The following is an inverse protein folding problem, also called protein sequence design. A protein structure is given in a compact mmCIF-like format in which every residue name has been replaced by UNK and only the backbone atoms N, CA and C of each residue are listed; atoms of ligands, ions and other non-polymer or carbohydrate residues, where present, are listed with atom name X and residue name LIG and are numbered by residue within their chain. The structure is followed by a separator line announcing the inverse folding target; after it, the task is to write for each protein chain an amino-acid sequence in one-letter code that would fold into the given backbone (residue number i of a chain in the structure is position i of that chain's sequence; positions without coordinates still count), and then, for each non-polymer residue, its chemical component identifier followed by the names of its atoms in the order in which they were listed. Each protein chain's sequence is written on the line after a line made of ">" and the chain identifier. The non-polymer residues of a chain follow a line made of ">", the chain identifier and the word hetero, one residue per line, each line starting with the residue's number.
data_IF_631086739169
#
_entry.id   IF_631086739169
#
_cell.length_a   1.000
_cell.length_b   1.000
_cell.length_c   1.000
_cell.angle_alpha   90.00
_cell.angle_beta   90.00
_cell.angle_gamma   90.00
#
_symmetry.space_group_name_H-M   'P 1'
#
loop_
_entity.id
_entity.type
_entity.pdbx_description
1 polymer ?
#
# COMPACT_ATOMS: atom_id res chain seq x y z
N UNK A 1 29.16 -39.13 18.01
CA UNK A 1 29.11 -38.10 17.01
C UNK A 1 28.06 -38.23 16.29
N UNK A 2 28.40 -39.30 15.50
CA UNK A 2 27.56 -40.13 14.22
C UNK A 2 26.16 -40.37 14.68
N UNK A 3 25.86 -41.14 15.96
CA UNK A 3 24.95 -41.59 16.26
C UNK A 3 23.61 -41.04 16.71
N UNK A 4 24.15 -39.76 17.08
CA UNK A 4 23.87 -38.56 17.56
C UNK A 4 23.17 -37.54 16.34
N UNK A 5 24.14 -37.57 15.59
CA UNK A 5 23.40 -36.76 14.18
C UNK A 5 22.47 -37.64 13.84
N UNK A 6 22.61 -39.05 13.12
CA UNK A 6 21.74 -39.65 12.43
C UNK A 6 20.62 -39.83 13.69
N UNK A 7 20.20 -39.99 14.88
CA UNK A 7 19.12 -39.74 15.44
C UNK A 7 18.59 -38.25 15.22
N UNK A 8 19.23 -37.12 14.98
CA UNK A 8 18.42 -35.89 15.04
C UNK A 8 18.05 -35.74 13.52
N UNK A 9 18.79 -36.86 12.84
CA UNK A 9 18.24 -36.73 11.63
C UNK A 9 17.47 -37.26 11.01
N UNK A 10 16.68 -38.70 11.79
CA UNK A 10 15.93 -39.46 11.62
C UNK A 10 14.58 -38.93 12.57
N UNK A 11 14.87 -37.79 13.09
CA UNK A 11 13.60 -37.29 13.82
C UNK A 11 12.17 -36.67 13.31
N UNK A 12 12.16 -37.96 12.34
CA UNK A 12 10.46 -36.91 11.64
C UNK A 12 9.56 -37.60 12.77
N UNK A 13 9.22 -36.93 13.51
CA UNK A 13 7.69 -37.15 14.21
C UNK A 13 6.49 -37.04 13.12
N UNK A 14 6.11 -37.99 13.11
CA UNK A 14 4.55 -38.04 12.37
C UNK A 14 3.92 -36.87 13.21
N UNK A 15 3.47 -35.70 12.60
CA UNK A 15 2.75 -35.05 13.32
C UNK A 15 0.95 -35.48 13.21
N UNK A 16 0.28 -35.48 13.85
CA UNK A 16 -1.21 -35.84 14.05
C UNK A 16 -2.19 -35.22 13.52
N UNK A 17 -3.23 -35.09 12.51
CA UNK A 17 -3.94 -34.54 11.75
C UNK A 17 -4.82 -33.29 12.01
N UNK A 18 -5.14 -33.78 13.46
CA UNK A 18 -5.54 -32.72 14.67
C UNK A 18 -4.75 -31.82 15.08
N UNK A 19 -3.09 -32.02 14.62
CA UNK A 19 -2.24 -30.56 14.98
C UNK A 19 -1.86 -29.81 13.75
N UNK A 20 -2.09 -30.67 12.73
CA UNK A 20 -1.92 -30.09 11.24
C UNK A 20 -3.41 -29.13 10.99
N UNK A 21 -4.40 -29.39 11.51
CA UNK A 21 -5.60 -28.69 11.68
C UNK A 21 -5.76 -27.55 12.64
N UNK A 22 -4.96 -27.56 13.55
CA UNK A 22 -4.76 -26.29 14.51
C UNK A 22 -3.95 -25.77 13.76
N UNK A 23 -2.78 -26.06 13.39
CA UNK A 23 -1.63 -24.68 12.85
C UNK A 23 -2.40 -24.17 11.68
N UNK A 24 -3.12 -24.41 10.79
CA UNK A 24 -3.99 -24.15 9.25
C UNK A 24 -5.40 -23.51 9.81
N UNK A 25 -5.98 -23.95 10.73
CA UNK A 25 -7.58 -22.97 11.24
C UNK A 25 -6.72 -21.55 12.07
N UNK A 26 -5.44 -22.03 12.59
CA UNK A 26 -5.25 -21.07 13.52
C UNK A 26 -4.63 -19.68 13.01
N UNK A 27 -3.44 -19.99 11.88
CA UNK A 27 -3.27 -19.02 10.57
C UNK A 27 -4.70 -18.82 9.78
N UNK A 28 -5.66 -19.22 9.46
CA UNK A 28 -6.92 -18.96 8.93
C UNK A 28 -7.61 -17.90 9.79
N UNK A 29 -7.77 -18.11 11.02
CA UNK A 29 -7.81 -17.03 12.02
C UNK A 29 -7.12 -15.94 12.38
N UNK A 30 -6.29 -16.25 12.66
CA UNK A 30 -5.05 -14.80 12.75
C UNK A 30 -5.45 -14.15 11.16
N UNK A 31 -5.34 -14.69 10.20
CA UNK A 31 -4.97 -14.22 9.13
C UNK A 31 -6.25 -12.99 8.64
N UNK A 32 -7.53 -13.33 8.99
CA UNK A 32 -8.41 -12.23 9.23
C UNK A 32 -8.46 -10.99 9.82
N UNK A 33 -7.65 -10.89 10.61
CA UNK A 33 -7.20 -10.01 11.73
C UNK A 33 -6.12 -8.82 10.66
N UNK A 34 -5.46 -9.64 10.46
CA UNK A 34 -4.48 -9.11 8.98
C UNK A 34 -5.24 -8.57 8.08
N UNK A 35 -6.16 -9.07 7.52
CA UNK A 35 -7.38 -9.00 6.16
C UNK A 35 -8.14 -7.25 6.75
N UNK A 36 -8.79 -7.42 7.98
CA UNK A 36 -9.53 -6.28 8.89
C UNK A 36 -8.82 -5.14 8.70
N UNK A 37 -7.27 -5.52 9.06
CA UNK A 37 -6.09 -4.52 9.61
C UNK A 37 -5.96 -3.96 8.11
N UNK A 38 -5.71 -4.56 7.18
CA UNK A 38 -5.42 -3.55 5.66
C UNK A 38 -6.78 -3.06 5.14
N UNK A 39 -7.90 -3.63 5.56
CA UNK A 39 -9.15 -2.65 4.95
C UNK A 39 -9.04 -1.36 5.89
N UNK A 40 -9.18 -1.72 7.13
CA UNK A 40 -8.95 -0.19 7.54
C UNK A 40 -8.28 0.69 7.30
N UNK A 41 -6.72 0.55 7.00
CA UNK A 41 -5.92 1.17 7.21
C UNK A 41 -5.55 1.69 5.54
N UNK A 42 -5.88 1.29 4.55
CA UNK A 42 -5.91 1.47 3.33
C UNK A 42 -7.39 2.04 2.67
N UNK A 43 -7.45 3.18 2.63
CA UNK A 43 -9.11 4.00 2.14
C UNK A 43 -9.28 4.28 1.03
N UNK A 44 -9.92 4.30 -0.32
CA UNK A 44 -10.14 4.71 -1.49
C UNK A 44 -9.14 4.01 -2.80
N UNK A 45 -8.34 5.12 -3.27
CA UNK A 45 -7.60 4.24 -4.47
C UNK A 45 -6.49 3.47 -4.02
N UNK A 46 -5.61 3.48 -2.66
CA UNK A 46 -4.94 2.86 -1.95
C UNK A 46 -5.06 1.32 -1.87
N UNK A 47 -6.59 1.12 -1.82
CA UNK A 47 -7.13 -0.11 -1.12
C UNK A 47 -7.18 -1.14 -2.29
N UNK A 48 -6.02 -2.60 -2.38
CA UNK A 48 -6.30 -3.68 -3.56
C UNK A 48 -6.89 -5.07 -2.67
N UNK A 49 -8.01 -5.20 -3.36
CA UNK A 49 -8.78 -6.12 -3.03
C UNK A 49 -7.79 -7.39 -3.31
N UNK A 50 -7.56 -7.65 -4.01
CA UNK A 50 -6.40 -8.40 -4.94
C UNK A 50 -5.28 -8.74 -3.78
N UNK A 51 -4.54 -8.48 -3.55
CA UNK A 51 -3.39 -8.01 -2.61
C UNK A 51 -3.92 -8.58 -1.28
N UNK A 52 -4.83 -7.71 -0.49
CA UNK A 52 -5.63 -8.34 0.60
C UNK A 52 -6.45 -9.96 0.54
N UNK A 53 -6.46 -10.52 -0.19
CA UNK A 53 -6.97 -11.46 -0.24
C UNK A 53 -5.33 -12.64 -0.55
N UNK A 54 -4.35 -12.04 -1.29
CA UNK A 54 -2.64 -12.60 -1.11
C UNK A 54 -2.42 -12.84 0.12
N UNK A 55 -3.10 -11.60 0.75
CA UNK A 55 -1.82 -11.73 2.51
C UNK A 55 -2.81 -12.99 2.94
N UNK A 56 -3.81 -13.16 3.26
CA UNK A 56 -4.90 -14.16 3.71
C UNK A 56 -3.75 -15.64 3.34
N UNK A 57 -4.10 -15.72 2.05
CA UNK A 57 -3.17 -16.69 1.71
C UNK A 57 -2.01 -17.22 2.07
N UNK A 58 -1.34 -16.35 1.79
CA UNK A 58 0.09 -15.75 2.18
C UNK A 58 0.60 -16.77 3.54
N UNK A 59 -0.56 -16.06 4.50
CA UNK A 59 -0.49 -17.02 5.92
C UNK A 59 -0.45 -18.28 6.25
N UNK A 60 -1.60 -18.79 5.34
CA UNK A 60 -2.09 -19.79 5.65
C UNK A 60 -0.83 -20.50 4.57
N UNK A 61 -0.26 -20.42 3.60
CA UNK A 61 0.71 -21.32 3.15
C UNK A 61 1.55 -21.02 3.27
N UNK A 62 2.25 -19.76 4.76
CA UNK A 62 3.08 -20.01 4.97
C UNK A 62 3.36 -21.44 6.60
N UNK A 63 1.90 -20.76 7.06
CA UNK A 63 1.72 -21.62 8.09
C UNK A 63 2.28 -23.63 7.69
N UNK A 64 1.69 -23.72 6.33
CA UNK A 64 1.93 -24.85 5.88
C UNK A 64 3.12 -25.33 5.71
N UNK A 65 3.07 -24.39 4.82
CA UNK A 65 5.15 -24.62 4.39
C UNK A 65 5.66 -25.41 6.29
N UNK A 66 5.35 -24.45 7.23
CA UNK A 66 6.41 -24.29 8.12
C UNK A 66 6.18 -25.41 9.04
N UNK A 67 4.52 -26.12 9.31
CA UNK A 67 4.48 -27.17 9.56
C UNK A 67 5.12 -28.45 9.25
N UNK A 68 5.51 -28.01 7.92
CA UNK A 68 5.87 -29.32 7.35
C UNK A 68 7.69 -29.47 7.35
N UNK A 69 8.54 -28.10 7.63
CA UNK A 69 9.87 -27.71 7.71
C UNK A 69 9.90 -27.96 9.62
N UNK A 70 9.02 -27.25 10.52
CA UNK A 70 9.12 -27.80 11.32
C UNK A 70 9.19 -29.15 12.08
N UNK A 71 8.86 -30.24 11.18
CA UNK A 71 8.58 -31.57 11.77
C UNK A 71 10.21 -32.63 11.22
N UNK A 72 10.99 -31.61 10.32
CA UNK A 72 12.02 -32.34 9.49
C UNK A 72 12.84 -31.83 9.06
N UNK A 73 14.48 -31.82 9.59
CA UNK A 73 15.51 -30.78 9.41
C UNK A 73 16.34 -30.93 7.82
N UNK A 74 15.90 -32.28 7.69
CA UNK A 74 16.56 -32.58 6.34
C UNK A 74 15.50 -31.58 4.93
N UNK A 75 13.86 -32.04 4.79
CA UNK A 75 13.25 -30.90 4.58
C UNK A 75 13.28 -29.60 4.80
N UNK A 76 13.86 -28.97 5.88
CA UNK A 76 14.64 -27.88 6.06
C UNK A 76 15.18 -27.14 4.85
N UNK A 77 16.23 -28.00 5.15
CA UNK A 77 17.65 -27.67 4.18
C UNK A 77 17.19 -27.69 2.62
N UNK A 78 16.43 -28.60 2.33
CA UNK A 78 15.74 -28.65 0.96
C UNK A 78 15.08 -27.44 0.71
N UNK A 79 14.26 -26.98 1.45
CA UNK A 79 13.27 -25.89 1.36
C UNK A 79 14.16 -24.77 1.09
N UNK A 80 15.24 -24.54 1.92
CA UNK A 80 15.67 -23.03 2.16
C UNK A 80 15.99 -23.32 0.51
N UNK A 81 17.20 -23.86 -0.16
CA UNK A 81 18.07 -24.34 -1.36
C UNK A 81 16.59 -23.84 -2.44
N UNK A 82 15.56 -24.36 -2.43
CA UNK A 82 14.56 -24.21 -3.20
C UNK A 82 13.61 -22.82 -3.30
N UNK A 83 14.09 -22.46 -1.99
CA UNK A 83 13.60 -20.78 -1.86
C UNK A 83 14.45 -20.01 -2.40
N UNK A 84 15.39 -20.14 -2.54
CA UNK A 84 16.52 -19.08 -2.89
C UNK A 84 16.82 -19.02 -4.17
N UNK A 85 15.87 -20.20 -4.79
CA UNK A 85 16.13 -19.91 -6.36
C UNK A 85 14.92 -19.02 -7.01
N UNK A 86 13.90 -18.79 -6.10
CA UNK A 86 12.65 -17.90 -6.45
C UNK A 86 12.99 -16.58 -6.21
N UNK A 87 13.18 -15.59 -7.54
CA UNK A 87 13.58 -14.15 -7.39
C UNK A 87 11.88 -13.65 -7.75
N UNK A 88 12.08 -12.44 -6.99
CA UNK A 88 11.10 -11.88 -7.46
C UNK A 88 11.48 -10.67 -8.04
N UNK A 89 11.00 -10.43 -9.49
CA UNK A 89 11.43 -9.00 -9.95
C UNK A 89 10.11 -8.05 -10.17
N UNK A 90 9.28 -8.05 -9.68
CA UNK A 90 8.11 -6.62 -9.27
C UNK A 90 8.84 -6.81 -8.00
N UNK A 91 9.23 -5.22 -7.98
CA UNK A 91 8.81 -4.16 -6.82
C UNK A 91 7.64 -3.65 -6.22
N UNK A 92 7.76 -3.92 -4.85
CA UNK A 92 6.76 -3.41 -3.84
C UNK A 92 6.93 -2.12 -3.81
N UNK A 93 6.07 -1.35 -4.43
CA UNK A 93 5.78 0.20 -4.43
C UNK A 93 5.50 0.95 -3.30
N UNK A 94 5.25 0.17 -2.45
CA UNK A 94 4.70 0.59 -0.99
C UNK A 94 5.07 0.31 -0.13
N UNK A 95 6.02 0.82 0.85
CA UNK A 95 6.66 0.30 1.93
C UNK A 95 5.74 -0.41 3.15
N UNK A 96 4.18 0.43 3.22
CA UNK A 96 3.72 -0.63 3.99
C UNK A 96 2.90 -1.86 3.35
N UNK A 97 2.67 -2.05 2.48
CA UNK A 97 2.34 -3.40 1.34
C UNK A 97 3.42 -4.46 1.88
N UNK A 98 5.20 -4.01 1.80
CA UNK A 98 6.07 -4.65 2.29
C UNK A 98 5.99 -5.04 4.11
N UNK A 99 5.75 -4.20 4.63
CA UNK A 99 5.05 -4.69 5.94
C UNK A 99 4.03 -5.59 6.69
N UNK A 100 2.95 -5.26 5.84
CA UNK A 100 1.72 -6.48 5.84
C UNK A 100 2.47 -8.01 5.43
N UNK A 101 3.47 -7.99 4.58
CA UNK A 101 3.94 -9.02 3.74
C UNK A 101 4.92 -9.88 5.35
N UNK A 102 5.49 -9.09 5.30
CA UNK A 102 5.98 -9.64 7.16
C UNK A 102 5.34 -9.79 7.82
N UNK A 103 4.40 -9.48 8.12
CA UNK A 103 3.89 -9.71 9.36
C UNK A 103 2.65 -10.76 8.93
N UNK A 104 2.80 -11.26 8.06
CA UNK A 104 1.92 -12.58 7.01
C UNK A 104 2.29 -13.81 6.96
N UNK A 105 4.11 -13.14 6.90
CA UNK A 105 5.18 -14.18 7.23
C UNK A 105 5.47 -14.50 8.62
N UNK A 106 5.36 -14.13 9.21
CA UNK A 106 5.66 -14.51 10.88
C UNK A 106 4.69 -15.31 11.14
N UNK A 107 3.16 -14.42 11.12
CA UNK A 107 2.00 -14.88 11.69
C UNK A 107 1.91 -16.91 11.37
N UNK A 108 2.94 -17.00 9.53
CA UNK A 108 2.78 -18.21 8.91
C UNK A 108 3.25 -19.17 9.89
N UNK A 109 4.61 -18.36 9.58
CA UNK A 109 5.58 -19.52 10.96
C UNK A 109 5.30 -19.48 12.28
N UNK A 110 4.80 -18.38 12.92
CA UNK A 110 4.44 -19.05 14.27
C UNK A 110 3.40 -19.82 14.84
N UNK A 111 2.57 -19.74 13.79
CA UNK A 111 1.40 -20.46 13.63
C UNK A 111 1.77 -22.28 12.78
N UNK A 112 2.48 -22.26 12.48
CA UNK A 112 2.86 -23.33 11.32
C UNK A 112 3.92 -24.47 12.75
N UNK A 113 4.62 -23.34 13.76
CA UNK A 113 5.18 -24.02 14.55
C UNK A 113 4.45 -24.32 15.97
N UNK A 114 3.15 -23.95 15.79
CA UNK A 114 2.13 -24.29 17.54
C UNK A 114 2.27 -22.96 18.47
N UNK A 115 3.22 -22.13 17.84
CA UNK A 115 3.18 -21.10 19.11
C UNK A 115 1.73 -19.72 18.89
N UNK A 116 0.96 -20.02 19.02
CA UNK A 116 -0.02 -19.81 18.65
C UNK A 116 -0.12 -17.74 19.53
N UNK A 117 0.34 -18.45 20.59
CA UNK A 117 0.32 -17.28 21.51
C UNK A 117 0.83 -15.78 21.28
N UNK A 118 2.48 -16.01 20.33
CA UNK A 118 2.98 -15.15 20.12
C UNK A 118 2.21 -14.15 19.08
N UNK A 119 2.07 -15.42 17.98
CA UNK A 119 1.02 -15.19 16.90
C UNK A 119 -0.08 -13.98 17.05
N UNK A 120 -0.64 -14.57 18.05
CA UNK A 120 -1.98 -13.84 18.50
C UNK A 120 -1.38 -12.43 19.10
N UNK A 121 -0.49 -12.03 20.08
CA UNK A 121 -0.12 -11.26 20.84
C UNK A 121 0.18 -10.02 19.87
N UNK A 122 1.33 -10.63 19.14
CA UNK A 122 2.47 -9.86 18.52
C UNK A 122 1.10 -9.61 17.20
N UNK A 123 0.55 -10.20 16.69
CA UNK A 123 -0.27 -9.79 15.80
C UNK A 123 -1.58 -8.09 16.58
N UNK A 124 -2.27 -8.51 17.71
CA UNK A 124 -2.83 -7.23 18.19
C UNK A 124 -1.71 -6.23 18.60
N UNK A 125 -0.68 -6.10 18.88
CA UNK A 125 0.37 -5.11 19.04
C UNK A 125 0.41 -4.32 17.64
N UNK A 126 0.56 -5.00 16.17
CA UNK A 126 1.01 -4.60 15.29
C UNK A 126 -0.56 -4.01 15.25
N UNK A 127 -1.61 -4.46 15.18
CA UNK A 127 -2.95 -3.94 14.51
C UNK A 127 -3.20 -3.22 15.50
N UNK A 128 -2.75 -2.72 16.54
CA UNK A 128 -3.10 -1.18 17.61
C UNK A 128 -2.23 -0.28 17.06
N UNK A 129 -0.89 -0.50 16.56
CA UNK A 129 0.26 0.22 16.00
C UNK A 129 -0.47 1.00 14.99
N UNK A 130 -1.13 0.18 14.04
CA UNK A 130 -1.45 0.07 12.62
C UNK A 130 -2.89 1.05 12.43
N UNK A 131 -3.80 0.89 13.67
CA UNK A 131 -4.68 1.55 13.68
C UNK A 131 -4.58 3.37 14.40
N UNK A 132 -3.68 3.11 15.84
CA UNK A 132 -3.21 4.60 15.39
C UNK A 132 -2.35 5.22 15.02
N UNK A 133 -1.73 4.99 14.14
CA UNK A 133 -0.98 5.20 13.08
C UNK A 133 -0.75 5.50 11.66
N UNK A 134 -1.90 4.11 11.26
CA UNK A 134 -1.95 3.98 9.87
C UNK A 134 -3.00 4.69 9.17
N UNK A 135 -3.58 5.77 9.93
CA UNK A 135 -4.79 6.46 8.86
C UNK A 135 -4.33 7.19 8.05
N UNK A 136 -2.99 7.36 7.50
CA UNK A 136 -2.95 8.12 6.48
C UNK A 136 -3.51 8.38 5.68
N UNK A 137 -4.52 9.03 5.07
CA UNK A 137 -5.20 9.71 3.99
C UNK A 137 -3.67 9.57 3.11
N UNK A 138 -4.18 9.23 1.61
CA UNK A 138 -3.61 9.23 0.59
C UNK A 138 -4.58 10.70 0.06
N UNK A 139 -3.06 11.98 0.71
CA UNK A 139 -3.65 12.91 -0.11
C UNK A 139 -4.36 12.80 -1.72
N UNK A 140 -5.50 12.67 -2.12
CA UNK A 140 -5.47 12.92 -3.80
C UNK A 140 -5.44 14.09 -4.00
N UNK A 141 -3.91 14.49 -4.46
CA UNK A 141 -3.76 15.88 -4.68
C UNK A 141 -4.15 16.19 -6.34
N UNK A 142 -4.78 17.00 -6.28
CA UNK A 142 -5.36 17.62 -7.86
C UNK A 142 -4.62 18.76 -7.99
N UNK A 143 -3.31 18.58 -9.59
CA UNK A 143 -2.81 19.38 -10.37
C UNK A 143 -3.71 19.79 -11.13
N UNK A 144 -3.93 20.99 -10.88
CA UNK A 144 -4.50 21.69 -11.93
C UNK A 144 -3.72 22.60 -12.97
N UNK A 145 -3.42 22.50 -14.29
CA UNK A 145 -2.64 22.80 -15.78
C UNK A 145 -3.26 23.95 -15.94
N UNK A 146 -2.32 24.91 -16.44
CA UNK A 146 -2.91 26.21 -17.40
C UNK A 146 -1.99 26.33 -18.05
N UNK A 147 -2.38 26.76 -19.49
CA UNK A 147 -1.17 27.45 -20.32
C UNK A 147 -2.32 28.36 -21.12
N UNK A 148 -1.48 29.35 -21.16
CA UNK A 148 -2.08 30.70 -21.64
C UNK A 148 -0.79 31.19 -22.42
N UNK A 149 -1.08 32.53 -22.91
CA UNK A 149 -0.39 33.62 -23.39
C UNK A 149 0.52 34.30 -21.93
N UNK A 150 1.33 34.70 -21.89
CA UNK A 150 2.43 35.21 -21.09
C UNK A 150 2.12 36.20 -20.43
N UNK A 151 0.99 37.10 -21.32
CA UNK A 151 0.45 38.50 -21.05
C UNK A 151 -0.28 38.11 -20.19
N UNK A 152 -0.81 37.13 -19.66
CA UNK A 152 -1.99 36.48 -18.68
C UNK A 152 -1.46 36.25 -17.57
N UNK A 153 -0.32 35.87 -17.05
CA UNK A 153 0.26 35.68 -16.02
C UNK A 153 -0.17 35.99 -14.50
N UNK A 154 -0.25 37.32 -14.55
CA UNK A 154 -1.04 38.27 -13.24
C UNK A 154 -2.34 37.30 -13.14
N UNK A 155 -2.91 37.68 -14.22
CA UNK A 155 -4.71 37.46 -14.16
C UNK A 155 -4.79 35.90 -13.73
N UNK A 156 -3.80 34.72 -14.24
CA UNK A 156 -4.49 33.52 -13.82
C UNK A 156 -3.84 33.66 -12.10
N UNK A 157 -2.63 34.26 -12.21
CA UNK A 157 -2.44 33.84 -10.33
C UNK A 157 -3.48 34.46 -9.50
N UNK A 158 -3.93 35.81 -9.99
CA UNK A 158 -5.15 36.20 -9.60
C UNK A 158 -6.31 35.31 -9.46
N UNK A 159 -6.90 34.86 -10.16
CA UNK A 159 -7.91 33.86 -10.59
C UNK A 159 -7.79 32.65 -9.18
N UNK A 160 -6.80 32.15 -9.73
CA UNK A 160 -6.46 30.62 -8.90
C UNK A 160 -6.58 31.35 -7.49
N UNK A 161 -6.00 32.37 -7.13
CA UNK A 161 -5.55 32.63 -5.94
C UNK A 161 -7.17 32.76 -5.04
N UNK A 162 -7.57 34.00 -6.10
CA UNK A 162 -9.08 33.92 -4.98
C UNK A 162 -10.36 32.81 -5.20
N UNK A 163 -9.84 32.05 -6.49
CA UNK A 163 -10.86 30.93 -6.45
C UNK A 163 -10.97 29.91 -5.58
N UNK A 164 -9.34 29.52 -5.15
CA UNK A 164 -8.90 28.39 -4.11
C UNK A 164 -8.62 29.39 -2.43
N UNK A 165 -8.84 30.63 -2.28
CA UNK A 165 -8.26 31.00 -1.06
C UNK A 165 -7.25 30.19 -0.18
N UNK A 166 -6.00 31.06 -1.23
CA UNK A 166 -4.61 30.60 -0.96
C UNK A 166 -4.49 28.66 -0.53
N UNK A 167 -5.14 27.76 -1.21
CA UNK A 167 -5.24 26.67 -0.98
C UNK A 167 -4.26 25.80 -2.24
N UNK A 168 -4.45 26.73 -3.06
CA UNK A 168 -3.90 26.37 -4.47
C UNK A 168 -2.34 26.57 -4.27
N UNK A 169 -1.17 25.47 -4.40
CA UNK A 169 0.32 26.15 -4.01
C UNK A 169 0.77 25.75 -5.70
N UNK A 170 1.55 26.68 -6.06
CA UNK A 170 2.28 27.04 -7.48
C UNK A 170 3.16 25.61 -7.44
N UNK A 171 3.64 25.02 -7.83
CA UNK A 171 4.85 23.80 -7.88
C UNK A 171 5.41 24.11 -9.00
N UNK A 172 5.20 24.32 -10.65
CA UNK A 172 5.93 24.50 -11.67
C UNK A 172 5.49 25.93 -12.05
N UNK A 173 6.38 26.44 -12.75
CA UNK A 173 5.80 27.82 -13.78
C UNK A 173 7.38 27.66 -14.90
N UNK A 174 6.34 27.02 -16.02
CA UNK A 174 7.52 27.16 -17.32
C UNK A 174 6.59 28.60 -17.88
N UNK A 175 7.74 29.33 -18.36
CA UNK A 175 8.07 30.50 -19.42
C UNK A 175 8.37 30.25 -20.48
N UNK A 176 7.96 30.62 -21.42
CA UNK A 176 8.61 30.68 -22.87
C UNK A 176 8.24 32.58 -23.21
N UNK A 177 8.97 32.82 -24.37
CA UNK A 177 8.93 34.15 -24.45
C UNK A 177 7.34 34.46 -25.65
N UNK A 178 6.36 33.57 -25.57
CA UNK A 178 4.70 33.71 -25.89
C UNK A 178 3.98 33.00 -25.29
N UNK A 179 3.71 32.13 -24.03
CA UNK A 179 2.96 31.43 -23.51
C UNK A 179 4.03 31.26 -22.33
N UNK A 180 3.33 30.72 -21.22
CA UNK A 180 3.11 30.74 -19.51
C UNK A 180 2.49 29.21 -19.58
N UNK A 181 2.79 28.40 -18.44
CA UNK A 181 1.97 27.15 -18.24
C UNK A 181 2.42 27.05 -16.44
N UNK A 182 1.13 27.21 -15.81
CA UNK A 182 1.45 26.97 -14.15
C UNK A 182 0.91 25.54 -14.30
N UNK A 183 1.43 25.00 -13.27
CA UNK A 183 1.00 23.72 -12.68
C UNK A 183 0.40 23.87 -11.14
N UNK A 184 -0.75 24.12 -10.45
CA UNK A 184 -0.91 24.24 -9.07
C UNK A 184 -1.63 22.92 -8.59
N UNK A 185 -0.96 22.61 -7.19
CA UNK A 185 -1.26 21.70 -6.44
C UNK A 185 -2.03 21.84 -5.63
N UNK A 186 -3.40 21.39 -5.19
CA UNK A 186 -4.41 21.64 -3.63
C UNK A 186 -4.70 19.97 -3.80
N UNK A 187 -5.51 20.32 -2.35
CA UNK A 187 -6.03 19.13 -1.73
C UNK A 187 -7.46 19.10 -2.36
N UNK A 188 -8.20 17.40 -2.49
CA UNK A 188 -8.81 17.30 -2.85
C UNK A 188 -10.54 18.05 -2.32
N UNK A 189 -10.31 18.31 -1.12
CA UNK A 189 -11.36 18.90 -0.50
C UNK A 189 -11.43 20.54 -0.91
N UNK A 190 -10.32 21.28 -0.74
CA UNK A 190 -10.25 22.84 -1.33
C UNK A 190 -10.66 23.07 -3.12
N UNK A 191 -10.35 21.68 -3.93
CA UNK A 191 -11.49 21.70 -4.83
C UNK A 191 -12.75 21.54 -4.97
N UNK A 192 -13.35 20.21 -4.15
CA UNK A 192 -13.98 20.40 -4.06
C UNK A 192 -15.07 21.53 -3.37
N UNK A 193 -14.71 21.66 -2.27
CA UNK A 193 -15.32 23.29 -1.86
C UNK A 193 -15.55 24.59 -3.10
N UNK A 194 -14.55 24.43 -3.72
CA UNK A 194 -14.53 25.48 -5.15
C UNK A 194 -15.28 25.33 -5.88
N UNK A 195 -15.77 23.91 -5.64
CA UNK A 195 -16.53 23.27 -7.33
C UNK A 195 -18.33 23.84 -6.98
N UNK A 196 -18.18 23.89 -5.71
CA UNK A 196 -19.68 24.78 -5.04
C UNK A 196 -20.23 26.77 -5.59
N UNK A 197 -19.08 27.19 -6.15
CA UNK A 197 -19.07 28.36 -6.42
C UNK A 197 -19.58 28.88 -7.98
N UNK A 198 -20.40 29.63 -8.19
CA UNK A 198 -21.69 29.69 -9.00
C UNK A 198 -21.09 28.99 -10.65
N UNK A 199 -19.65 30.14 -11.02
CA UNK A 199 -18.93 29.55 -11.88
C UNK A 199 -17.87 28.83 -11.54
N UNK A 200 -17.19 27.79 -12.13
CA UNK A 200 -16.51 26.86 -12.55
C UNK A 200 -14.75 27.84 -13.10
N UNK A 201 -14.07 27.38 -12.01
CA UNK A 201 -12.69 27.59 -12.32
C UNK A 201 -12.13 27.44 -13.73
N UNK A 202 -12.64 26.36 -14.46
CA UNK A 202 -12.24 26.58 -15.82
C UNK A 202 -12.96 28.20 -17.03
N UNK A 203 -14.14 27.90 -16.24
CA UNK A 203 -14.96 28.95 -17.26
C UNK A 203 -14.54 30.64 -17.01
N UNK A 204 -14.13 30.62 -15.60
CA UNK A 204 -13.19 31.86 -15.29
C UNK A 204 -11.89 32.05 -15.96
N UNK A 205 -11.27 31.16 -16.28
CA UNK A 205 -10.24 30.91 -16.78
C UNK A 205 -10.05 31.10 -18.38
N UNK A 206 -10.99 30.58 -18.86
CA UNK A 206 -11.36 31.00 -20.81
C UNK A 206 -12.06 31.94 -20.85
N UNK A 207 -12.67 32.83 -19.65
CA UNK A 207 -12.74 33.76 -20.25
C UNK A 207 -11.76 35.06 -20.57
N UNK A 208 -10.54 34.62 -20.07
CA UNK A 208 -8.63 35.28 -20.81
C UNK A 208 -8.85 34.88 -22.07
N UNK A 209 -8.33 36.44 -22.68
CA UNK A 209 -8.13 35.84 -24.16
C UNK A 209 -6.82 35.13 -24.25
N UNK A 210 -6.62 34.45 -25.61
CA UNK A 210 -5.57 33.66 -25.78
C UNK A 210 -4.99 32.19 -24.34
N UNK A 211 -5.87 31.65 -24.09
CA UNK A 211 -6.23 30.53 -23.41
C UNK A 211 -5.24 29.42 -24.20
N UNK A 212 -4.80 28.65 -24.40
CA UNK A 212 -4.43 27.29 -24.44
C UNK A 212 -5.09 26.33 -24.10
N UNK A 213 -5.03 25.61 -22.86
CA UNK A 213 -5.75 24.70 -22.17
C UNK A 213 -5.90 24.84 -20.76
N UNK A 214 -7.10 24.47 -20.18
CA UNK A 214 -6.91 24.06 -18.74
C UNK A 214 -7.13 22.83 -18.51
N UNK A 215 -6.36 21.43 -17.81
CA UNK A 215 -6.59 20.66 -17.25
C UNK A 215 -6.30 20.51 -15.73
N UNK A 216 -7.82 19.49 -15.58
CA UNK A 216 -7.73 19.28 -14.12
C UNK A 216 -7.26 17.56 -14.12
N UNK A 217 -5.90 16.96 -13.49
CA UNK A 217 -5.87 15.66 -13.32
C UNK A 217 -6.00 15.46 -11.77
N UNK A 218 -6.64 14.63 -11.39
CA UNK A 218 -6.47 13.81 -10.03
C UNK A 218 -5.03 12.54 -10.17
N UNK A 219 -4.16 13.24 -9.42
CA UNK A 219 -2.70 12.65 -9.20
C UNK A 219 -3.15 11.49 -8.11
N UNK A 220 -3.51 10.48 -8.84
CA UNK A 220 -3.49 9.12 -8.19
C UNK A 220 -2.35 8.47 -8.60
N UNK A 221 -1.37 7.88 -6.90
CA UNK A 221 -0.14 6.79 -6.99
C UNK A 221 -0.01 5.68 -8.05
N UNK A 222 -0.61 5.49 -8.79
CA UNK A 222 -1.14 4.63 -9.46
C UNK A 222 -0.29 4.88 -11.12
N UNK A 223 0.17 6.45 -11.29
CA UNK A 223 0.69 6.76 -12.98
C UNK A 223 2.13 7.04 -12.61
N UNK A 224 2.80 5.67 -12.49
CA UNK A 224 4.53 5.58 -12.04
C UNK A 224 4.75 4.37 -12.50
N UNK A 225 4.41 3.84 -13.58
CA UNK A 225 5.06 2.73 -14.17
C UNK A 225 6.26 2.62 -15.23
#
# INVERSE_FOLDING_TARGET
>A
MKDVLMQFLEQSGTLSVETIIYHIVSAALISIVIYVSYWYTHTGTAYSKKFNVSLMTLTILTATVMTVIGNNIALSLGMVGALSIVRFRTAIKDSRDTMYIFWTIIVGICCGVGDYTVASIGSAVVFIVLLLMGRIRNENRILLIIRGALSNERQIEGIVFEYFDKKALLRVKNTTPDSIEMIYEMDRKAYQHAQLMELSITEKLYNLENMEYVNIVTQSDEISG
#
